data_IF_050272437508
#
_entry.id   IF_050272437508
#
_cell.length_a   1.000
_cell.length_b   1.000
_cell.length_c   1.000
_cell.angle_alpha   90.00
_cell.angle_beta   90.00
_cell.angle_gamma   90.00
#
_symmetry.space_group_name_H-M   'P 1'
#
loop_
_entity.id
_entity.type
_entity.pdbx_description
1 polymer ?
#
# COMPACT_ATOMS: atom_id res chain seq x y z
N UNK A 1 17.33 -8.76 4.94
CA UNK A 1 16.52 -9.53 4.97
C UNK A 1 16.39 -9.61 3.63
N UNK A 2 16.53 -10.51 2.52
CA UNK A 2 15.64 -10.58 0.99
C UNK A 2 14.12 -10.83 1.97
N UNK A 3 13.15 -10.38 1.58
CA UNK A 3 11.85 -10.99 1.81
C UNK A 3 11.44 -11.41 0.18
N UNK A 4 11.37 -12.08 -0.14
CA UNK A 4 10.67 -12.28 -1.55
C UNK A 4 9.41 -11.91 -1.96
N UNK A 5 8.63 -11.70 -0.63
CA UNK A 5 7.01 -11.33 -0.87
C UNK A 5 7.44 -9.46 -0.65
N UNK A 6 8.24 -9.42 -0.52
CA UNK A 6 8.81 -7.81 -0.48
C UNK A 6 9.25 -7.33 -2.08
N UNK A 7 10.15 -8.14 -2.36
CA UNK A 7 10.41 -8.03 -3.89
C UNK A 7 9.16 -8.37 -4.88
N UNK A 8 8.76 -9.53 -4.64
CA UNK A 8 7.28 -9.26 -5.41
C UNK A 8 6.55 -8.05 -5.65
N UNK A 9 6.43 -7.58 -4.43
CA UNK A 9 5.29 -6.35 -4.18
C UNK A 9 6.42 -5.27 -5.01
N UNK A 10 7.82 -5.10 -4.49
CA UNK A 10 8.54 -3.48 -5.65
C UNK A 10 8.36 -3.99 -6.60
N UNK A 11 8.61 -5.52 -7.89
CA UNK A 11 9.01 -5.31 -9.25
C UNK A 11 6.86 -4.48 -10.05
N UNK A 12 6.21 -4.79 -9.03
CA UNK A 12 4.76 -4.28 -9.61
C UNK A 12 4.92 -2.62 -9.55
N UNK A 13 5.36 -1.81 -8.83
CA UNK A 13 5.24 -0.36 -8.15
C UNK A 13 6.27 0.11 -9.97
N UNK A 14 5.46 0.99 -10.28
CA UNK A 14 5.84 1.83 -11.81
C UNK A 14 5.14 1.05 -13.14
N UNK A 15 4.77 0.05 -12.81
CA UNK A 15 3.68 -1.00 -13.86
C UNK A 15 2.58 -0.40 -14.17
N UNK A 16 2.20 -0.60 -15.60
CA UNK A 16 0.54 -0.43 -15.71
C UNK A 16 0.11 -1.78 -15.42
N UNK A 17 -1.14 -1.38 -15.69
CA UNK A 17 -2.55 -2.34 -15.15
C UNK A 17 -2.67 -3.42 -15.99
N UNK A 18 -1.69 -3.41 -17.82
CA UNK A 18 -1.67 -4.68 -18.86
C UNK A 18 -0.39 -4.80 -18.35
N UNK A 19 0.61 -4.55 -17.79
CA UNK A 19 1.78 -5.15 -18.08
C UNK A 19 1.81 -6.85 -16.97
N UNK A 20 2.69 -7.36 -18.18
CA UNK A 20 2.52 -9.08 -17.69
C UNK A 20 2.88 -9.07 -16.21
N UNK A 21 3.72 -8.41 -15.55
CA UNK A 21 3.76 -9.03 -13.81
C UNK A 21 2.79 -8.67 -13.18
N UNK A 22 1.74 -7.62 -13.43
CA UNK A 22 0.72 -6.66 -12.48
C UNK A 22 -0.54 -8.01 -13.11
N UNK A 23 -0.68 -8.21 -14.38
CA UNK A 23 -1.54 -9.12 -14.70
C UNK A 23 -1.84 -11.00 -14.52
N UNK A 24 -0.05 -11.17 -13.83
CA UNK A 24 0.32 -12.43 -13.20
C UNK A 24 -0.09 -12.09 -11.46
N UNK A 25 0.08 -10.82 -11.24
CA UNK A 25 -0.16 -10.56 -9.87
C UNK A 25 -1.72 -11.13 -9.36
N UNK A 26 -2.43 -9.97 -10.62
CA UNK A 26 -3.59 -10.42 -10.30
C UNK A 26 -4.43 -11.32 -10.36
N UNK A 27 -4.03 -12.24 -11.24
CA UNK A 27 -4.71 -13.74 -11.39
C UNK A 27 -4.92 -14.78 -9.90
N UNK A 28 -4.02 -13.80 -8.73
CA UNK A 28 -4.04 -14.65 -7.12
C UNK A 28 -5.27 -14.19 -6.58
N UNK A 29 -6.28 -13.05 -7.53
CA UNK A 29 -7.22 -12.20 -6.50
C UNK A 29 -8.37 -12.33 -8.18
N UNK A 30 -9.01 -13.39 -8.58
CA UNK A 30 -9.68 -13.65 -9.53
C UNK A 30 -11.32 -12.29 -9.79
N UNK A 31 -11.69 -12.15 -8.17
CA UNK A 31 -12.74 -11.67 -7.98
C UNK A 31 -12.37 -9.66 -7.65
N UNK A 32 -11.23 -9.54 -8.05
CA UNK A 32 -10.97 -7.97 -7.73
C UNK A 32 -11.60 -7.71 -8.95
N UNK A 33 -12.47 -6.00 -8.88
CA UNK A 33 -13.08 -5.36 -9.82
C UNK A 33 -11.63 -4.03 -10.06
N UNK A 34 -12.15 -3.61 -10.98
CA UNK A 34 -11.40 -2.47 -11.81
C UNK A 34 -12.05 -1.23 -11.93
N UNK A 35 -12.13 -0.44 -11.45
CA UNK A 35 -12.81 0.92 -11.26
C UNK A 35 -12.42 1.09 -12.79
N UNK A 36 -13.50 2.33 -13.33
CA UNK A 36 -13.20 3.32 -14.27
C UNK A 36 -12.39 4.39 -13.76
N UNK A 37 -11.41 4.53 -14.52
CA UNK A 37 -10.23 5.76 -14.60
C UNK A 37 -11.05 7.10 -14.19
N UNK A 38 -10.96 7.93 -12.27
CA UNK A 38 -11.64 8.57 -12.47
C UNK A 38 -10.37 9.85 -11.67
N UNK A 39 -10.45 11.08 -11.62
CA UNK A 39 -9.53 11.83 -11.24
C UNK A 39 -8.06 11.72 -11.17
N UNK A 40 -7.53 11.62 -12.50
CA UNK A 40 -6.22 11.01 -12.53
C UNK A 40 -5.87 9.60 -11.96
N UNK A 41 -6.55 9.06 -11.44
CA UNK A 41 -6.40 7.22 -10.82
C UNK A 41 -7.58 6.61 -11.01
N UNK A 42 -7.12 4.95 -10.37
CA UNK A 42 -7.62 4.00 -11.19
C UNK A 42 -7.24 2.99 -10.28
N UNK A 43 -8.48 2.43 -9.13
CA UNK A 43 -8.38 1.39 -8.53
C UNK A 43 -8.47 -0.26 -9.00
N UNK A 44 -7.91 -1.18 -8.09
CA UNK A 44 -8.13 -2.30 -8.70
C UNK A 44 -8.39 -2.67 -7.07
N UNK A 45 -9.35 -2.72 -6.57
CA UNK A 45 -10.08 -3.15 -5.44
C UNK A 45 -10.78 -4.87 -5.23
N UNK A 46 -9.75 -6.15 -4.26
CA UNK A 46 -9.87 -7.42 -4.24
C UNK A 46 -10.65 -7.49 -2.81
N UNK A 47 -11.47 -7.51 -2.59
CA UNK A 47 -12.04 -6.86 -0.84
C UNK A 47 -12.22 -8.23 0.12
N UNK A 48 -12.40 -8.65 -0.51
CA UNK A 48 -12.65 -10.56 -0.14
C UNK A 48 -11.02 -10.95 0.16
N UNK A 49 -9.46 -10.20 -0.15
CA UNK A 49 -8.42 -10.42 -0.16
C UNK A 49 -7.93 -9.22 0.91
N UNK A 50 -8.09 -8.26 1.11
CA UNK A 50 -7.70 -7.53 1.63
C UNK A 50 -7.06 -6.36 1.34
N UNK A 51 -7.12 -6.17 0.02
CA UNK A 51 -6.08 -5.73 -1.10
C UNK A 51 -7.05 -4.28 -1.79
N UNK A 52 -6.09 -3.48 -1.84
CA UNK A 52 -6.58 -2.31 -2.97
C UNK A 52 -5.17 -1.62 -3.36
N UNK A 53 -5.71 -1.90 -5.17
CA UNK A 53 -4.10 -1.06 -5.96
C UNK A 53 -5.07 0.08 -6.33
N UNK A 54 -3.60 1.72 -6.19
CA UNK A 54 -3.95 2.71 -7.20
C UNK A 54 -3.06 3.25 -7.98
N UNK A 55 -3.65 3.17 -9.36
CA UNK A 55 -2.93 3.25 -10.49
C UNK A 55 -3.09 4.39 -10.68
N UNK A 56 -1.80 5.67 -10.59
CA UNK A 56 -1.95 6.93 -11.28
C UNK A 56 -0.55 7.17 -11.68
N UNK A 57 -0.65 8.39 -12.06
CA UNK A 57 0.49 9.46 -12.87
C UNK A 57 2.27 9.04 -11.51
N UNK A 58 3.34 8.62 -12.21
CA UNK A 58 4.50 8.87 -11.43
C UNK A 58 4.64 10.48 -10.63
N UNK A 59 3.93 11.09 -11.69
CA UNK A 59 4.34 12.59 -10.58
C UNK A 59 3.70 13.44 -10.11
N UNK A 60 2.63 12.49 -9.45
CA UNK A 60 1.44 12.82 -8.30
C UNK A 60 0.39 13.58 -9.22
N UNK A 61 0.73 14.02 -10.69
CA UNK A 61 -0.91 14.84 -11.08
C UNK A 61 -1.89 14.20 -11.65
N UNK A 62 -2.70 14.28 -11.73
CA UNK A 62 -4.20 14.38 -12.27
C UNK A 62 -4.45 14.48 -13.87
N UNK A 63 -3.61 15.27 -14.38
CA UNK A 63 -3.19 14.99 -15.75
C UNK A 63 -3.65 14.19 -17.17
N UNK A 64 -4.10 13.78 -17.83
CA UNK A 64 -4.29 12.60 -18.82
C UNK A 64 -5.64 11.56 -18.39
N UNK A 65 -6.84 12.81 -17.88
CA UNK A 65 -7.80 12.31 -18.09
C UNK A 65 -8.46 10.96 -18.01
N UNK A 66 -9.84 10.87 -19.08
CA UNK A 66 -9.91 8.74 -18.85
C UNK A 66 -9.50 7.97 -19.21
N UNK A 67 -8.07 8.35 -20.02
CA UNK A 67 -6.96 7.51 -20.41
C UNK A 67 -5.84 6.70 -19.61
N UNK A 68 -5.58 5.38 -19.49
CA UNK A 68 -5.36 4.63 -18.64
C UNK A 68 -4.12 4.08 -19.32
N UNK A 69 -3.49 4.62 -20.27
CA UNK A 69 -2.04 4.11 -20.99
C UNK A 69 -1.00 4.74 -20.61
N UNK A 70 -1.11 5.45 -19.18
CA UNK A 70 0.09 6.38 -18.50
C UNK A 70 0.18 5.87 -17.06
N UNK A 71 -0.85 5.12 -16.96
CA UNK A 71 -0.53 5.37 -15.04
C UNK A 71 -0.38 3.73 -14.80
N UNK A 72 0.50 3.58 -13.69
CA UNK A 72 1.38 2.86 -12.79
C UNK A 72 0.71 2.65 -11.64
N UNK A 73 1.02 1.20 -11.23
CA UNK A 73 1.26 1.15 -9.91
C UNK A 73 1.64 1.97 -9.01
N UNK A 74 1.12 2.99 -7.76
CA UNK A 74 1.75 4.27 -7.35
C UNK A 74 1.29 3.80 -5.69
N UNK A 75 0.69 3.22 -5.51
CA UNK A 75 0.42 2.55 -4.13
C UNK A 75 -0.82 1.15 -3.89
N UNK A 76 -0.25 0.85 -2.87
CA UNK A 76 -0.69 -0.63 -2.78
C UNK A 76 -1.35 -0.40 -1.17
N UNK A 77 -2.79 -0.84 -0.94
CA UNK A 77 -3.24 -0.70 0.48
C UNK A 77 -3.77 -2.57 0.34
N UNK A 78 -2.72 -2.87 1.58
CA UNK A 78 -2.83 -4.19 2.54
C UNK A 78 -3.89 -3.92 4.24
N UNK A 79 -5.34 -4.45 3.58
CA UNK A 79 -6.04 -4.38 4.60
C UNK A 79 -5.89 -5.43 5.58
N UNK A 80 -6.33 -4.82 6.84
CA UNK A 80 -6.80 -5.76 8.13
C UNK A 80 -8.55 -5.68 7.84
N UNK A 81 -8.93 -6.51 8.70
CA UNK A 81 -10.44 -6.64 8.92
C UNK A 81 -10.81 -5.54 9.61
N UNK A 82 -9.89 -5.04 10.32
CA UNK A 82 -10.43 -3.54 11.56
C UNK A 82 -10.73 -2.52 9.80
N UNK A 83 -10.66 -3.12 8.64
CA UNK A 83 -11.01 -1.83 7.96
C UNK A 83 -12.10 -2.30 7.42
N UNK A 84 -13.80 -1.52 7.22
CA UNK A 84 -15.12 -1.72 6.79
C UNK A 84 -14.80 -2.59 4.92
N UNK A 85 -15.26 -3.40 5.34
CA UNK A 85 -15.80 -4.47 4.04
C UNK A 85 -14.46 -4.94 3.35
N UNK A 86 -13.39 -4.99 4.20
CA UNK A 86 -12.51 -5.81 3.78
C UNK A 86 -11.91 -7.16 4.62
N UNK A 87 -11.46 -8.07 3.85
CA UNK A 87 -10.68 -9.27 4.74
C UNK A 87 -9.38 -8.72 5.06
N UNK A 88 -8.36 -9.83 6.01
CA UNK A 88 -7.13 -9.70 6.68
C UNK A 88 -6.09 -10.27 4.98
N UNK A 89 -5.48 -9.12 4.31
CA UNK A 89 -4.60 -9.41 3.47
C UNK A 89 -3.61 -10.13 3.99
N UNK A 90 -3.34 -11.79 3.71
CA UNK A 90 -2.81 -12.98 4.59
C UNK A 90 -1.20 -12.60 4.02
N UNK A 91 -0.71 -11.86 2.62
CA UNK A 91 0.58 -11.95 2.25
C UNK A 91 1.00 -11.01 2.23
N UNK A 92 1.29 -10.36 3.42
CA UNK A 92 2.01 -9.22 4.24
C UNK A 92 3.65 -9.38 3.79
N UNK A 93 4.52 -8.20 3.86
CA UNK A 93 5.69 -8.39 2.82
C UNK A 93 6.60 -8.15 4.53
N UNK A 94 7.92 -8.37 4.25
CA UNK A 94 8.87 -7.44 5.33
C UNK A 94 8.60 -8.63 6.47
N UNK A 95 8.14 -9.32 6.75
CA UNK A 95 7.72 -10.42 7.34
C UNK A 95 6.68 -9.61 8.83
N UNK A 96 5.63 -8.52 8.37
CA UNK A 96 4.80 -8.14 9.15
C UNK A 96 3.51 -8.58 9.74
N UNK A 97 3.16 -8.41 10.59
CA UNK A 97 1.44 -8.62 10.92
C UNK A 97 0.51 -7.88 10.90
N UNK A 98 -0.42 -7.98 11.61
CA UNK A 98 -1.78 -6.78 11.92
C UNK A 98 -1.76 -6.81 12.99
N UNK A 99 -0.98 -7.63 13.85
CA UNK A 99 -0.59 -7.46 15.44
C UNK A 99 0.32 -6.71 15.52
N UNK A 100 1.26 -6.57 14.90
CA UNK A 100 2.22 -5.77 14.79
C UNK A 100 1.78 -3.65 15.32
N UNK A 101 2.06 -4.12 16.54
CA UNK A 101 2.09 -2.13 16.75
C UNK A 101 3.12 -1.19 16.30
N UNK A 102 3.49 -0.03 17.08
CA UNK A 102 4.55 0.93 16.92
C UNK A 102 5.80 0.51 17.30
N UNK A 103 5.90 -0.02 18.30
CA UNK A 103 7.17 -0.86 19.10
C UNK A 103 7.27 -1.73 18.55
N UNK A 104 6.85 -2.59 17.96
CA UNK A 104 7.28 -3.94 17.44
C UNK A 104 7.49 -3.72 15.86
N UNK A 105 6.97 -2.78 15.29
CA UNK A 105 7.49 -2.13 13.78
C UNK A 105 8.79 -1.81 13.52
N UNK A 106 8.88 -0.96 14.78
CA UNK A 106 10.00 0.05 14.88
C UNK A 106 11.38 -1.02 15.30
N UNK A 107 11.41 -1.82 16.06
CA UNK A 107 11.69 -3.42 16.11
C UNK A 107 12.41 -3.93 15.09
N UNK A 108 11.79 -4.43 13.96
CA UNK A 108 11.59 -4.70 12.75
C UNK A 108 12.46 -4.06 11.78
N UNK A 109 12.04 -2.85 11.61
CA UNK A 109 12.60 -1.69 10.60
C UNK A 109 13.48 -0.67 10.78
N UNK A 110 13.52 -0.60 12.14
CA UNK A 110 14.17 0.26 13.05
C UNK A 110 13.07 1.86 12.84
N UNK A 111 13.67 3.02 13.57
CA UNK A 111 13.37 4.34 13.39
C UNK A 111 12.36 4.70 11.89
N UNK A 112 11.25 4.95 12.86
CA UNK A 112 10.31 5.68 11.50
C UNK A 112 10.62 7.25 10.95
N UNK A 113 10.81 7.04 9.12
CA UNK A 113 11.39 8.56 9.21
C UNK A 113 10.01 9.94 9.53
N UNK A 114 8.52 9.37 9.60
CA UNK A 114 7.89 10.20 10.44
C UNK A 114 6.90 9.03 11.12
N UNK A 115 6.40 9.99 11.99
CA UNK A 115 5.05 9.67 12.82
C UNK A 115 4.34 10.51 13.45
N UNK A 116 2.96 9.96 13.07
CA UNK A 116 1.66 11.02 13.71
C UNK A 116 0.75 10.37 14.78
N UNK A 117 0.79 11.84 15.56
CA UNK A 117 0.33 11.46 17.03
C UNK A 117 -1.31 12.10 16.77
N UNK A 118 -2.32 11.30 17.45
CA UNK A 118 -3.48 11.79 17.56
C UNK A 118 -3.43 12.80 19.15
N UNK A 119 -4.53 13.60 19.30
CA UNK A 119 -4.87 13.96 20.33
C UNK A 119 -4.56 13.34 21.63
N UNK A 120 -3.93 13.49 23.00
CA UNK A 120 -3.31 12.66 23.64
C UNK A 120 -1.88 11.71 23.63
N UNK A 121 -1.25 11.89 22.30
CA UNK A 121 0.17 11.49 22.14
C UNK A 121 -0.01 9.71 21.57
N UNK A 122 -1.19 8.96 21.94
CA UNK A 122 -1.24 8.09 20.56
C UNK A 122 -0.66 8.03 19.48
N UNK A 123 0.45 7.13 19.07
CA UNK A 123 0.45 7.05 17.71
C UNK A 123 -0.04 6.86 16.78
N UNK A 124 -0.88 7.66 15.87
CA UNK A 124 -1.91 6.91 14.88
C UNK A 124 -1.32 6.58 13.65
N UNK A 125 -0.08 6.89 13.21
CA UNK A 125 0.81 5.83 12.11
C UNK A 125 1.77 6.42 12.26
N UNK A 126 2.22 5.92 11.42
CA UNK A 126 4.18 5.94 11.36
C UNK A 126 4.64 5.46 9.89
N UNK A 127 5.80 6.17 9.62
CA UNK A 127 6.09 6.23 8.23
C UNK A 127 7.54 5.34 8.20
N UNK A 128 7.84 4.69 6.87
CA UNK A 128 9.76 3.66 6.86
C UNK A 128 9.65 4.33 5.70
N UNK A 129 11.09 4.56 5.50
CA UNK A 129 11.96 4.24 3.95
C UNK A 129 12.05 2.43 3.86
N UNK A 130 11.25 1.73 3.01
CA UNK A 130 11.72 0.44 2.64
C UNK A 130 12.07 0.09 1.44
N UNK A 131 13.76 -0.17 0.90
CA UNK A 131 13.82 -0.09 -0.19
C UNK A 131 14.06 1.41 -0.64
N UNK A 132 13.46 1.42 -1.94
CA UNK A 132 13.16 2.67 -2.92
C UNK A 132 11.51 2.37 -2.36
N UNK A 133 10.77 2.37 -1.48
CA UNK A 133 9.32 2.48 -1.50
C UNK A 133 9.16 2.84 -0.42
N UNK A 134 7.81 4.00 0.03
CA UNK A 134 7.61 4.25 1.28
C UNK A 134 6.87 2.78 2.08
N UNK A 135 6.74 3.28 3.18
CA UNK A 135 5.36 1.88 3.91
C UNK A 135 5.06 2.88 5.39
N UNK A 136 3.59 3.09 4.67
CA UNK A 136 2.64 3.76 6.39
C UNK A 136 1.73 2.35 6.81
N UNK A 137 2.25 2.87 7.93
CA UNK A 137 1.23 1.71 8.80
C UNK A 137 0.32 2.46 9.85
N UNK A 138 -0.94 2.51 9.49
CA UNK A 138 -2.02 3.08 10.14
C UNK A 138 -2.47 1.69 10.85
N UNK A 139 -2.52 2.84 12.62
CA UNK A 139 -3.14 1.97 13.29
C UNK A 139 -4.40 1.93 13.90
N UNK A 140 -4.54 0.54 14.51
CA UNK A 140 -5.84 1.12 15.50
C UNK A 140 -6.15 1.65 16.81
N UNK A 141 -7.37 2.06 16.79
CA UNK A 141 -7.73 3.17 17.53
C UNK A 141 -7.59 2.49 18.95
N UNK A 142 -7.71 1.18 19.02
CA UNK A 142 -7.00 0.53 20.36
C UNK A 142 -5.89 0.58 20.43
N UNK A 143 -5.09 0.72 19.92
CA UNK A 143 -3.16 0.59 19.58
C UNK A 143 -3.07 -1.16 19.35
N UNK A 144 -3.95 -2.09 19.62
CA UNK A 144 -3.57 -3.47 19.20
C UNK A 144 -2.97 -4.19 18.07
N UNK A 145 -2.88 -3.06 17.18
CA UNK A 145 -1.79 -3.42 16.14
C UNK A 145 -2.31 -2.71 14.83
N UNK A 146 -1.93 -2.91 13.77
CA UNK A 146 -1.98 -2.49 12.58
C UNK A 146 -3.43 -2.28 12.01
N UNK A 147 -4.00 -1.54 11.40
CA UNK A 147 -5.06 -1.56 10.86
C UNK A 147 -5.10 -1.85 9.14
N UNK A 148 -3.82 -1.28 8.71
CA UNK A 148 -4.03 -1.08 7.04
C UNK A 148 -1.92 -0.94 6.86
N UNK A 149 -1.48 -1.67 5.90
CA UNK A 149 -0.37 -0.89 5.51
C UNK A 149 -0.28 -0.30 4.05
N UNK A 150 0.27 0.35 4.38
CA UNK A 150 0.59 1.18 2.74
C UNK A 150 1.85 0.99 2.28
N UNK A 151 1.91 0.35 0.97
CA UNK A 151 3.37 0.57 0.18
C UNK A 151 2.94 1.57 -0.81
N UNK A 152 3.63 2.57 -1.13
CA UNK A 152 3.71 3.54 -1.99
C UNK A 152 5.03 3.87 -2.50
N UNK A 153 5.13 4.58 -3.95
CA UNK A 153 6.55 5.20 -4.41
C UNK A 153 6.87 6.22 -4.11
N UNK A 154 7.72 6.57 -3.55
CA UNK A 154 8.14 8.30 -3.35
C UNK A 154 7.71 9.15 -3.59
N UNK A 155 6.84 9.79 -4.02
CA UNK A 155 6.69 11.07 -4.99
C UNK A 155 7.57 12.30 -5.00
N UNK A 156 8.40 12.67 -6.41
CA UNK A 156 9.00 13.41 -6.19
C UNK A 156 7.96 14.97 -6.50
N UNK A 157 8.37 15.62 -5.46
CA UNK A 157 7.68 16.61 -5.77
C UNK A 157 8.85 17.76 -6.23
N UNK A 158 8.90 17.74 -7.62
CA UNK A 158 9.60 18.79 -8.43
C UNK A 158 9.46 20.21 -7.23
N UNK A 159 9.99 20.45 -6.96
CA UNK A 159 10.54 21.95 -6.03
C UNK A 159 10.54 22.97 -7.34
#
# INVERSE_FOLDING_TARGET
MSDAKFEEWRELFGKAIDAPEVVTFLAKYPEHKIDKPSDGRQHVVAKKHGLELVFGLPDGSHAGGGSARQRVLITAFLNSEAVPKFKSFADLPLGLTFSDGHDELTAKLGAPERVWTADGGAVRSARWRVGDLLLDADYRADQSGTRVFTLMIPTVVKS
#
